data_IF_998138009879
#
_entry.id   IF_998138009879
#
_cell.length_a   1.000
_cell.length_b   1.000
_cell.length_c   1.000
_cell.angle_alpha   90.00
_cell.angle_beta   90.00
_cell.angle_gamma   90.00
#
_symmetry.space_group_name_H-M   'P 1'
#
loop_
_entity.id
_entity.type
_entity.pdbx_description
1 polymer ?
#
# COMPACT_ATOMS: atom_id res chain seq x y z
N UNK A 1 -16.23 62.87 -6.48
CA UNK A 1 -14.87 61.99 -5.94
C UNK A 1 -15.32 61.19 -4.96
N UNK A 2 -14.61 59.88 -5.19
CA UNK A 2 -14.67 58.87 -4.52
C UNK A 2 -13.65 58.75 -3.32
N UNK A 3 -14.25 58.79 -1.98
CA UNK A 3 -12.89 59.00 -0.75
C UNK A 3 -13.15 57.31 -0.66
N UNK A 4 -11.40 56.84 -1.03
CA UNK A 4 -10.66 55.27 -0.48
C UNK A 4 -10.18 55.28 1.09
N UNK A 5 -10.92 54.81 1.52
CA UNK A 5 -10.47 55.18 2.97
C UNK A 5 -9.40 53.84 3.37
N UNK A 6 -8.16 54.32 3.00
CA UNK A 6 -6.99 53.47 3.52
C UNK A 6 -7.29 53.56 5.05
N UNK A 7 -7.06 52.23 5.45
CA UNK A 7 -7.31 51.71 6.88
C UNK A 7 -5.71 51.46 7.42
N UNK A 8 -5.12 51.83 8.48
CA UNK A 8 -3.68 51.68 9.14
C UNK A 8 -3.29 50.31 8.99
N UNK A 9 -4.14 49.38 9.02
CA UNK A 9 -3.77 47.89 8.52
C UNK A 9 -3.36 47.49 7.45
N UNK A 10 -4.08 48.34 6.15
CA UNK A 10 -3.03 47.97 5.13
C UNK A 10 -1.53 48.37 5.01
N UNK A 11 -1.01 49.10 5.53
CA UNK A 11 0.71 49.79 5.67
C UNK A 11 1.35 48.81 6.61
N UNK A 12 0.46 47.73 7.88
CA UNK A 12 1.71 48.08 8.49
C UNK A 12 2.55 46.56 8.10
N UNK A 13 1.98 45.25 7.61
CA UNK A 13 2.73 44.24 7.20
C UNK A 13 2.20 43.68 5.73
N UNK A 14 2.84 43.67 4.77
CA UNK A 14 2.51 43.42 2.95
C UNK A 14 1.55 41.66 3.37
N UNK A 15 0.46 41.71 3.56
CA UNK A 15 -0.44 40.36 4.31
C UNK A 15 -0.13 39.29 2.85
N UNK A 16 0.06 40.19 1.49
CA UNK A 16 0.35 39.13 0.36
C UNK A 16 1.01 38.26 0.32
N UNK A 17 2.62 39.20 0.70
CA UNK A 17 3.99 38.39 0.61
C UNK A 17 3.96 37.54 1.89
N UNK A 18 2.89 37.68 3.26
CA UNK A 18 3.09 36.95 4.52
C UNK A 18 2.46 35.70 3.82
N UNK A 19 1.13 35.62 3.41
CA UNK A 19 0.29 34.53 2.97
C UNK A 19 0.73 34.10 2.01
N UNK A 20 1.68 34.31 1.26
CA UNK A 20 2.70 33.43 0.31
C UNK A 20 3.84 32.89 1.19
N UNK A 21 4.63 33.65 1.95
CA UNK A 21 5.25 32.39 2.90
C UNK A 21 4.86 31.41 3.83
N UNK A 22 3.60 31.91 4.29
CA UNK A 22 2.93 30.88 5.42
C UNK A 22 3.06 29.76 4.22
N UNK A 23 1.74 29.90 3.25
CA UNK A 23 1.80 28.83 2.28
C UNK A 23 3.13 27.83 1.47
N UNK A 24 3.69 28.77 1.31
CA UNK A 24 5.06 27.56 1.14
C UNK A 24 5.97 27.06 2.31
N UNK A 25 5.67 27.81 3.44
CA UNK A 25 6.47 26.89 4.49
C UNK A 25 5.26 25.74 5.21
N UNK A 26 3.97 26.01 5.19
CA UNK A 26 3.44 24.92 5.20
C UNK A 26 3.74 23.58 4.34
N UNK A 27 3.42 24.67 3.03
CA UNK A 27 4.05 23.00 1.95
C UNK A 27 5.22 22.28 2.08
N UNK A 28 5.90 22.82 2.63
CA UNK A 28 7.59 22.02 2.91
C UNK A 28 7.74 21.34 3.84
N UNK A 29 6.68 21.97 4.85
CA UNK A 29 6.75 21.02 5.97
C UNK A 29 5.58 20.14 5.75
N UNK A 30 4.61 20.20 5.53
CA UNK A 30 3.95 18.81 4.87
C UNK A 30 4.38 17.88 3.87
N UNK A 31 5.04 18.29 2.83
CA UNK A 31 5.95 17.34 2.00
C UNK A 31 6.81 16.34 3.40
N UNK A 32 8.08 17.52 4.42
CA UNK A 32 8.08 16.77 4.96
C UNK A 32 7.67 15.52 5.65
N UNK A 33 6.38 15.98 6.49
CA UNK A 33 5.62 15.04 7.13
C UNK A 33 5.38 14.09 5.73
N UNK A 34 4.97 13.82 4.96
CA UNK A 34 4.46 12.87 4.03
C UNK A 34 5.52 11.87 3.50
N UNK A 35 7.07 12.36 3.49
CA UNK A 35 7.78 11.57 3.67
C UNK A 35 8.70 11.13 4.79
N UNK A 36 8.42 11.44 5.98
CA UNK A 36 8.76 10.72 6.96
C UNK A 36 7.48 9.65 7.44
N UNK A 37 6.35 10.22 6.99
CA UNK A 37 5.52 8.81 7.77
C UNK A 37 5.19 8.13 6.72
N UNK A 38 5.76 8.16 5.21
CA UNK A 38 5.73 6.68 4.46
C UNK A 38 7.20 6.18 4.53
N UNK A 39 8.09 6.71 4.84
CA UNK A 39 9.12 6.22 5.58
C UNK A 39 9.31 5.37 6.57
N UNK A 40 8.53 5.46 7.71
CA UNK A 40 8.07 4.87 8.72
C UNK A 40 6.98 3.62 8.38
N UNK A 41 5.95 4.22 7.99
CA UNK A 41 5.44 3.07 7.14
C UNK A 41 5.46 1.84 6.01
N UNK A 42 7.02 2.10 5.30
CA UNK A 42 7.31 1.34 4.87
C UNK A 42 8.80 0.52 5.81
N UNK A 43 9.14 0.90 6.45
CA UNK A 43 9.84 0.64 7.26
C UNK A 43 9.22 -0.87 8.25
N UNK A 44 8.02 -0.32 8.78
CA UNK A 44 7.22 -1.58 9.72
C UNK A 44 6.43 -2.72 8.72
N UNK A 45 6.88 -2.27 7.34
CA UNK A 45 6.11 -3.68 6.28
C UNK A 45 7.71 -4.15 6.05
N UNK A 46 7.66 -5.73 6.75
CA UNK A 46 8.90 -6.48 6.49
C UNK A 46 8.27 -7.12 5.11
N UNK A 47 9.83 -7.64 4.14
CA UNK A 47 9.45 -7.97 2.81
C UNK A 47 9.88 -9.58 3.44
N UNK A 48 8.89 -10.51 3.17
CA UNK A 48 9.13 -12.16 3.19
C UNK A 48 9.84 -12.92 1.80
N UNK A 49 10.19 -14.18 1.31
CA UNK A 49 9.88 -14.90 0.52
C UNK A 49 8.70 -16.01 0.02
N UNK A 50 8.63 -16.30 1.57
CA UNK A 50 8.00 -17.44 2.14
C UNK A 50 6.45 -16.91 1.89
N UNK A 51 5.77 -17.43 1.04
CA UNK A 51 4.27 -17.41 1.00
C UNK A 51 3.07 -17.44 2.05
N UNK A 52 3.45 -18.57 2.72
CA UNK A 52 3.18 -18.90 3.93
C UNK A 52 3.17 -18.07 5.16
N UNK A 53 4.39 -17.53 5.45
CA UNK A 53 4.74 -16.68 6.70
C UNK A 53 3.48 -15.77 6.56
N UNK A 54 3.04 -15.46 7.03
CA UNK A 54 2.10 -14.10 7.33
C UNK A 54 1.95 -13.37 8.50
N UNK A 55 1.60 -12.29 8.59
CA UNK A 55 1.79 -11.44 10.35
C UNK A 55 1.00 -11.93 11.21
N UNK A 56 0.47 -11.44 12.11
CA UNK A 56 -0.09 -12.04 13.47
C UNK A 56 -1.39 -10.70 13.02
N UNK A 57 -2.63 -11.23 13.55
CA UNK A 57 -3.75 -9.94 13.55
C UNK A 57 -3.35 -8.64 14.40
N UNK A 58 -3.52 -7.37 14.43
CA UNK A 58 -3.04 -6.53 14.68
C UNK A 58 -1.36 -5.84 14.48
N UNK A 59 -0.90 -6.55 13.85
CA UNK A 59 1.04 -6.14 13.18
C UNK A 59 0.79 -5.94 12.03
N UNK A 60 1.56 -4.97 11.84
CA UNK A 60 1.78 -4.50 9.56
C UNK A 60 2.05 -5.81 9.40
N UNK A 61 1.35 -5.63 7.86
CA UNK A 61 1.33 -6.69 6.85
C UNK A 61 2.63 -6.94 6.28
N UNK A 62 2.77 -8.23 6.22
CA UNK A 62 4.26 -8.89 5.25
C UNK A 62 4.00 -7.95 3.58
N UNK A 63 4.91 -7.81 3.14
CA UNK A 63 4.94 -7.82 1.40
C UNK A 63 5.76 -9.07 1.13
N UNK A 64 5.00 -9.97 0.15
CA UNK A 64 5.55 -11.14 -0.56
C UNK A 64 5.61 -10.89 -2.21
N UNK A 65 5.53 -9.72 -2.47
CA UNK A 65 6.38 -9.18 -3.82
C UNK A 65 7.24 -8.08 -3.62
N UNK A 66 8.72 -8.56 -4.08
CA UNK A 66 9.32 -7.44 -4.70
C UNK A 66 8.70 -6.33 -6.07
N UNK A 67 8.71 -5.05 -5.26
CA UNK A 67 8.56 -3.92 -5.93
C UNK A 67 7.38 -3.66 -5.98
N UNK A 68 6.29 -3.53 -7.05
CA UNK A 68 5.02 -2.52 -6.78
C UNK A 68 4.73 -4.11 -5.71
N UNK A 69 3.99 -3.88 -4.77
CA UNK A 69 3.14 -4.46 -3.79
C UNK A 69 2.46 -3.60 -2.35
N UNK A 70 2.10 -4.18 -1.53
CA UNK A 70 1.10 -3.17 -0.79
C UNK A 70 2.49 -2.68 0.27
N UNK A 71 3.95 -2.90 -0.19
CA UNK A 71 4.90 -1.55 0.35
C UNK A 71 4.73 -0.39 -0.66
N UNK A 72 4.21 -0.14 -1.49
CA UNK A 72 3.50 0.87 -2.36
C UNK A 72 2.95 1.68 -1.88
N UNK A 73 3.75 2.87 -0.60
CA UNK A 73 3.10 3.96 0.02
C UNK A 73 2.98 4.91 -0.82
N UNK A 74 2.36 6.29 -0.80
CA UNK A 74 2.39 7.15 -2.00
C UNK A 74 2.01 8.31 -0.80
N UNK A 75 2.00 9.21 -1.48
CA UNK A 75 1.83 10.89 -0.65
C UNK A 75 1.96 12.08 -1.88
N UNK A 76 0.65 12.98 -1.42
CA UNK A 76 0.56 13.62 -2.01
C UNK A 76 -0.44 14.94 -1.53
N UNK A 77 -0.24 16.34 -1.90
CA UNK A 77 -0.30 17.49 -1.50
C UNK A 77 -1.69 17.73 -2.26
N UNK A 78 -2.80 18.16 -1.32
CA UNK A 78 -3.95 18.39 -1.94
C UNK A 78 -4.33 19.86 -1.48
N UNK A 79 -4.31 20.89 -2.40
CA UNK A 79 -4.41 22.07 -2.35
C UNK A 79 -5.42 22.87 -2.08
N UNK A 80 -6.61 22.46 -2.57
CA UNK A 80 -7.87 23.35 -1.74
C UNK A 80 -7.93 23.19 0.02
N UNK A 81 -7.90 21.77 0.37
CA UNK A 81 -7.59 21.50 2.22
C UNK A 81 -6.20 21.62 2.68
N UNK A 82 -5.04 22.28 2.27
CA UNK A 82 -4.06 22.26 2.60
C UNK A 82 -3.44 21.04 3.25
N UNK A 83 -3.80 19.85 3.06
CA UNK A 83 -3.58 18.53 3.65
C UNK A 83 -2.50 17.79 2.98
N UNK A 84 -2.19 16.91 3.41
CA UNK A 84 -1.14 16.05 3.36
C UNK A 84 -1.56 14.33 3.00
N UNK A 85 -1.85 14.13 1.56
CA UNK A 85 -2.86 12.26 2.13
C UNK A 85 -1.57 11.44 2.03
N UNK A 86 -1.51 10.62 2.74
CA UNK A 86 -0.66 9.33 2.73
C UNK A 86 -1.54 7.88 2.76
N UNK A 87 -0.98 7.31 1.64
CA UNK A 87 -1.84 5.51 1.43
C UNK A 87 -1.30 4.65 0.53
N UNK A 88 -1.70 3.77 1.12
CA UNK A 88 -1.30 2.74 -0.56
C UNK A 88 -1.76 2.88 -1.55
N UNK A 89 -1.16 2.88 -2.69
CA UNK A 89 -1.32 2.57 -4.47
C UNK A 89 -1.86 1.78 -4.31
N UNK A 90 -3.18 1.73 -5.13
CA UNK A 90 -4.44 0.59 -5.66
C UNK A 90 -2.96 -0.54 -5.97
N UNK A 91 -3.55 -1.74 -5.88
CA UNK A 91 -2.48 -2.98 -5.98
C UNK A 91 -3.59 -3.39 -7.74
N UNK A 92 -2.74 -3.02 -8.71
CA UNK A 92 -3.32 -3.98 -10.23
C UNK A 92 -3.21 -5.36 -9.83
N UNK A 93 -4.69 -6.15 -10.36
CA UNK A 93 -4.61 -7.34 -10.97
C UNK A 93 -5.89 -8.74 -10.06
N UNK A 94 -7.22 -7.95 -9.92
CA UNK A 94 -8.16 -8.53 -9.61
C UNK A 94 -9.42 -7.63 -8.93
N UNK A 95 -10.34 -7.63 -10.22
CA UNK A 95 -11.57 -7.05 -9.64
C UNK A 95 -12.12 -7.68 -8.30
N UNK A 96 -12.69 -6.48 -7.15
CA UNK A 96 -13.09 -6.82 -5.89
C UNK A 96 -11.81 -7.01 -4.90
N UNK A 97 -10.22 -6.93 -5.10
CA UNK A 97 -9.51 -6.66 -4.12
C UNK A 97 -8.83 -5.77 -3.51
N UNK A 98 -9.49 -4.96 -3.13
CA UNK A 98 -9.31 -3.76 -2.37
C UNK A 98 -8.10 -4.31 -1.16
N UNK A 99 -6.82 -5.08 -1.21
CA UNK A 99 -6.27 -5.92 -0.40
C UNK A 99 -5.14 -4.95 0.77
N UNK A 100 -4.80 -3.49 0.40
CA UNK A 100 -4.15 -2.76 1.41
C UNK A 100 -6.11 -1.84 2.43
N UNK A 101 -6.79 -2.04 1.81
CA UNK A 101 -7.84 -1.25 2.85
C UNK A 101 -8.22 -2.71 3.57
N UNK A 102 -8.56 -3.81 3.28
CA UNK A 102 -9.23 -5.06 3.78
C UNK A 102 -7.72 -5.26 4.78
N UNK A 103 -6.77 -4.99 4.59
CA UNK A 103 -5.19 -5.08 5.60
C UNK A 103 -5.23 -4.11 7.12
N UNK A 104 -5.51 -3.12 6.57
CA UNK A 104 -5.96 -1.83 7.47
C UNK A 104 -7.18 -2.10 8.32
N UNK A 105 -8.46 -2.23 7.72
CA UNK A 105 -9.92 -1.94 8.16
C UNK A 105 -10.08 -3.34 8.60
N UNK A 106 -9.78 -4.70 8.04
CA UNK A 106 -10.12 -6.00 8.36
C UNK A 106 -11.33 -6.33 6.87
N UNK A 107 -12.38 -7.44 7.43
CA UNK A 107 -13.52 -7.19 6.41
C UNK A 107 -13.24 -8.99 5.43
N UNK A 108 -14.13 -9.29 4.55
CA UNK A 108 -14.09 -9.97 3.54
C UNK A 108 -13.33 -9.99 2.03
N UNK A 109 -12.67 -11.02 1.77
CA UNK A 109 -11.60 -10.98 1.11
C UNK A 109 -12.29 -12.09 -0.57
N UNK A 110 -12.61 -11.85 -1.53
CA UNK A 110 -12.86 -13.01 -2.48
C UNK A 110 -10.87 -13.38 -3.10
N UNK A 111 -10.88 -14.61 -2.86
CA UNK A 111 -9.89 -15.07 -3.33
C UNK A 111 -10.66 -16.68 -4.11
N UNK A 112 -9.60 -16.24 -5.84
CA UNK A 112 -9.57 -16.94 -6.60
C UNK A 112 -8.71 -18.44 -6.46
N UNK A 113 -9.27 -19.50 -6.08
CA UNK A 113 -8.39 -20.71 -6.12
C UNK A 113 -8.80 -21.51 -7.03
N UNK A 114 -7.57 -21.74 -7.86
CA UNK A 114 -7.29 -22.69 -8.72
C UNK A 114 -7.11 -24.04 -8.29
N UNK A 115 -8.46 -24.99 -8.52
CA UNK A 115 -8.28 -26.42 -8.00
C UNK A 115 -7.77 -27.56 -8.91
N UNK A 116 -6.17 -27.60 -8.34
CA UNK A 116 -5.60 -28.86 -9.61
C UNK A 116 -5.92 -30.00 -8.85
N UNK A 117 -7.07 -30.79 -9.92
CA UNK A 117 -6.83 -32.03 -9.57
C UNK A 117 -5.88 -32.91 -9.54
N UNK A 118 -5.66 -33.72 -7.98
CA UNK A 118 -4.24 -34.33 -7.39
C UNK A 118 -4.60 -35.37 -8.34
N UNK A 119 -3.63 -35.67 -9.40
CA UNK A 119 -3.60 -37.33 -10.10
C UNK A 119 -3.43 -38.34 -9.01
N UNK A 120 -4.43 -39.17 -8.45
CA UNK A 120 -4.19 -40.25 -7.57
C UNK A 120 -2.94 -40.96 -8.11
N UNK A 121 -2.54 -41.24 -9.08
CA UNK A 121 -1.65 -42.23 -9.37
C UNK A 121 -0.51 -41.80 -9.70
N UNK A 122 0.27 -41.06 -8.94
CA UNK A 122 1.61 -40.72 -7.96
C UNK A 122 2.23 -41.27 -7.77
N UNK A 123 1.77 -42.66 -7.36
CA UNK A 123 2.35 -43.66 -6.27
C UNK A 123 3.03 -44.78 -7.12
N UNK A 124 2.15 -45.14 -8.79
CA UNK A 124 2.94 -46.23 -9.36
C UNK A 124 4.10 -45.60 -10.18
N UNK A 125 4.35 -44.50 -10.34
CA UNK A 125 5.51 -43.53 -10.79
C UNK A 125 6.92 -43.17 -10.31
N UNK A 126 6.70 -43.79 -8.93
CA UNK A 126 8.01 -43.63 -8.07
C UNK A 126 8.68 -45.23 -8.55
N UNK A 127 8.29 -46.08 -8.58
CA UNK A 127 8.75 -47.60 -8.82
C UNK A 127 9.02 -48.02 -9.86
N UNK A 128 10.09 -47.08 -10.70
CA UNK A 128 10.88 -47.55 -11.70
C UNK A 128 11.15 -46.29 -12.90
N UNK A 129 12.13 -46.44 -13.32
CA UNK A 129 12.63 -45.69 -14.27
C UNK A 129 12.60 -45.25 -15.39
N UNK A 130 11.21 -44.38 -15.80
CA UNK A 130 10.52 -43.90 -17.19
C UNK A 130 11.63 -43.80 -17.73
N UNK A 131 11.72 -44.08 -18.92
CA UNK A 131 12.15 -43.61 -20.16
C UNK A 131 12.24 -42.29 -20.53
N UNK A 132 12.75 -41.27 -20.83
CA UNK A 132 12.62 -39.66 -21.46
C UNK A 132 11.78 -40.18 -22.36
N UNK A 133 11.04 -40.72 -23.41
CA UNK A 133 10.10 -40.52 -24.18
C UNK A 133 8.72 -40.84 -23.20
N UNK A 134 8.65 -41.92 -22.82
CA UNK A 134 7.58 -41.59 -21.50
C UNK A 134 7.81 -40.59 -20.62
N UNK A 135 8.10 -40.15 -19.72
CA UNK A 135 8.43 -38.98 -19.54
C UNK A 135 7.44 -37.70 -20.63
N UNK A 136 8.32 -37.33 -22.07
CA UNK A 136 7.87 -36.46 -22.52
C UNK A 136 6.56 -36.70 -23.02
N UNK A 137 5.55 -38.03 -23.29
CA UNK A 137 4.87 -38.24 -23.73
C UNK A 137 3.62 -38.33 -22.54
N UNK A 138 3.86 -38.60 -21.22
CA UNK A 138 3.49 -37.62 -19.84
C UNK A 138 3.39 -36.40 -19.79
N UNK A 139 4.37 -35.76 -19.70
CA UNK A 139 4.04 -33.80 -20.01
C UNK A 139 3.41 -33.21 -21.19
N UNK A 140 3.51 -34.36 -22.59
CA UNK A 140 2.34 -33.65 -23.32
C UNK A 140 1.10 -33.77 -23.18
N UNK A 141 0.58 -35.42 -22.47
CA UNK A 141 -0.88 -35.13 -21.60
C UNK A 141 -1.02 -34.12 -21.09
N UNK A 142 -0.53 -34.52 -19.75
CA UNK A 142 -0.40 -32.96 -18.33
C UNK A 142 -0.99 -31.83 -18.86
N UNK A 143 0.23 -30.92 -20.13
CA UNK A 143 -0.35 -30.10 -20.50
C UNK A 143 -1.20 -29.60 -21.53
N UNK A 144 -1.71 -30.69 -21.81
CA UNK A 144 -3.26 -30.74 -22.54
C UNK A 144 -4.39 -30.65 -21.81
N UNK A 145 -3.99 -31.77 -20.26
CA UNK A 145 -5.15 -31.96 -19.50
C UNK A 145 -5.36 -30.33 -18.37
N UNK A 146 -3.91 -29.33 -18.67
CA UNK A 146 -4.14 -28.40 -17.82
C UNK A 146 -5.07 -27.29 -17.79
N UNK A 147 -6.15 -27.28 -19.26
CA UNK A 147 -7.52 -26.60 -19.41
C UNK A 147 -8.49 -26.87 -18.26
N UNK A 148 -8.58 -27.78 -17.54
CA UNK A 148 -9.75 -28.29 -16.68
C UNK A 148 -9.73 -28.26 -15.18
N UNK A 149 -8.75 -26.88 -15.16
CA UNK A 149 -8.87 -26.47 -14.27
C UNK A 149 -9.69 -25.22 -13.25
N UNK A 150 -10.37 -25.87 -12.79
CA UNK A 150 -11.86 -24.83 -11.97
C UNK A 150 -10.88 -23.84 -11.17
N UNK A 151 -11.28 -23.17 -11.92
CA UNK A 151 -11.55 -21.61 -10.32
C UNK A 151 -12.12 -21.40 -9.69
N UNK A 152 -12.61 -21.82 -8.53
CA UNK A 152 -13.26 -21.44 -7.54
C UNK A 152 -13.04 -19.84 -6.76
N UNK A 153 -14.25 -19.57 -6.73
CA UNK A 153 -14.03 -18.26 -5.97
C UNK A 153 -14.23 -18.34 -4.81
N UNK A 154 -13.62 -18.38 -3.35
CA UNK A 154 -14.32 -18.54 -2.28
C UNK A 154 -13.73 -17.30 -1.26
N UNK A 155 -14.50 -16.84 -0.26
CA UNK A 155 -14.57 -15.58 0.18
C UNK A 155 -13.96 -15.92 1.45
N UNK A 156 -13.49 -15.37 2.38
CA UNK A 156 -12.19 -14.97 3.55
C UNK A 156 -12.53 -14.01 4.17
N UNK A 157 -12.77 -14.39 5.34
CA UNK A 157 -12.56 -12.91 6.58
C UNK A 157 -10.87 -13.11 6.84
N UNK A 158 -10.73 -11.69 6.96
CA UNK A 158 -9.44 -11.25 7.18
C UNK A 158 -9.37 -10.09 8.74
N UNK A 159 -9.02 -10.71 9.25
CA UNK A 159 -8.11 -9.49 10.36
C UNK A 159 -7.66 -8.94 10.01
N UNK A 160 -7.82 -7.54 10.57
CA UNK A 160 -7.06 -6.09 10.73
C UNK A 160 -5.88 -6.22 11.12
N UNK A 161 -4.83 -5.65 9.97
CA UNK A 161 -3.43 -5.78 10.52
C UNK A 161 -3.27 -4.12 10.09
N UNK A 162 -3.37 -3.44 11.42
CA UNK A 162 -2.95 -1.71 10.90
C UNK A 162 -1.72 -1.73 10.86
N UNK A 163 -1.20 -0.51 9.46
CA UNK A 163 -0.14 0.32 9.63
C UNK A 163 -0.08 1.61 9.61
N UNK A 164 -0.63 2.05 8.86
CA UNK A 164 -1.32 3.57 8.47
C UNK A 164 -1.59 4.25 9.51
N UNK A 165 -2.64 3.99 10.56
CA UNK A 165 -2.71 4.24 11.79
C UNK A 165 -1.94 4.68 12.69
N UNK A 166 -1.19 3.26 13.03
CA UNK A 166 0.07 2.99 14.51
C UNK A 166 1.17 3.86 13.60
N UNK A 167 1.34 4.28 12.65
CA UNK A 167 2.28 5.17 11.75
C UNK A 167 2.17 6.26 12.39
N UNK A 168 0.62 6.74 12.05
CA UNK A 168 0.27 8.64 12.48
C UNK A 168 1.06 8.87 13.98
N UNK A 169 0.49 7.61 15.20
CA UNK A 169 0.46 7.87 16.44
C UNK A 169 2.01 7.75 16.44
N UNK A 170 3.18 7.20 15.85
CA UNK A 170 4.40 7.03 16.43
C UNK A 170 5.16 8.34 15.59
N UNK A 171 4.21 9.00 15.05
CA UNK A 171 5.49 10.27 14.21
C UNK A 171 4.73 11.62 14.73
N UNK A 172 3.66 11.50 15.15
CA UNK A 172 2.68 12.74 15.91
C UNK A 172 3.54 13.15 16.60
N UNK A 173 4.56 13.09 17.52
CA UNK A 173 5.24 14.17 18.41
C UNK A 173 6.24 14.98 17.15
N UNK A 174 6.85 14.35 16.17
CA UNK A 174 7.85 14.97 16.00
C UNK A 174 7.09 15.99 14.19
N UNK A 175 6.02 15.81 14.55
CA UNK A 175 5.31 16.84 13.94
C UNK A 175 5.41 18.20 13.73
N UNK A 176 5.19 18.46 15.03
CA UNK A 176 5.20 20.14 15.26
C UNK A 176 6.92 20.64 15.01
N UNK A 177 7.98 19.72 14.88
CA UNK A 177 8.88 19.94 14.51
C UNK A 177 9.49 20.28 13.07
N UNK A 178 8.64 20.04 12.59
CA UNK A 178 8.78 20.48 10.99
C UNK A 178 8.35 21.51 10.58
N UNK A 179 7.55 22.33 11.60
CA UNK A 179 6.81 23.66 11.05
C UNK A 179 7.80 24.90 12.17
N UNK A 180 8.78 24.93 12.67
CA UNK A 180 9.63 25.71 13.25
C UNK A 180 10.20 26.48 12.63
N UNK A 181 10.95 26.08 11.90
CA UNK A 181 11.79 27.19 10.78
C UNK A 181 11.22 27.15 9.58
N UNK A 182 10.13 26.37 9.40
CA UNK A 182 10.08 27.03 7.79
C UNK A 182 9.19 28.69 7.44
N UNK A 183 8.80 29.15 7.98
CA UNK A 183 8.83 31.04 7.68
C UNK A 183 10.05 31.24 7.83
N UNK A 184 10.39 31.64 6.59
CA UNK A 184 11.99 33.17 6.62
C UNK A 184 11.26 33.99 6.07
N UNK A 185 11.62 34.96 6.89
CA UNK A 185 11.37 36.67 6.75
C UNK A 185 12.40 36.72 5.93
#
# INVERSE_FOLDING_TARGET
>A
MAAFTLTAKDFFIDHGAVAKAVGVANFKALRSAGALGRTHARRQIKFTKNRGKTSQPGKPPRAHRRGKGIKTILYGYHRPSESMLIGYAKLGGVAGRDVPSTLEYGGTAKIRVRQVRKDRNRRSKRSGTLSDSQRRKIKRYYSRYQSDVSVSTMTVRVRKRPNMGPMLDAIQPKLPELWRDQVKG
#
